data_IF_771815902353
#
_entry.id   IF_771815902353
#
_cell.length_a   1.000
_cell.length_b   1.000
_cell.length_c   1.000
_cell.angle_alpha   90.00
_cell.angle_beta   90.00
_cell.angle_gamma   90.00
#
_symmetry.space_group_name_H-M   'P 1'
#
loop_
_entity.id
_entity.type
_entity.pdbx_description
1 polymer ?
#
# COMPACT_ATOMS: atom_id res chain seq x y z
N UNK A 1 0.01 36.51 -42.14
CA UNK A 1 1.04 36.57 -41.07
C UNK A 1 -0.18 36.29 -39.57
N UNK A 2 -0.29 34.61 -39.30
CA UNK A 2 -0.91 34.59 -38.60
C UNK A 2 -0.77 32.94 -38.24
N UNK A 3 0.34 33.07 -37.58
CA UNK A 3 0.54 31.60 -37.77
C UNK A 3 1.66 31.03 -36.35
N UNK A 4 1.99 32.10 -35.35
CA UNK A 4 3.36 31.93 -34.61
C UNK A 4 2.36 31.83 -33.12
N UNK A 5 1.33 32.56 -33.08
CA UNK A 5 0.75 32.34 -31.38
C UNK A 5 0.95 30.87 -30.83
N UNK A 6 -0.07 29.74 -31.52
CA UNK A 6 -0.28 28.72 -30.92
C UNK A 6 1.18 28.35 -30.71
N UNK A 7 2.11 27.94 -31.39
CA UNK A 7 3.22 26.82 -30.67
C UNK A 7 4.39 27.70 -29.24
N UNK A 8 4.15 29.07 -28.98
CA UNK A 8 4.35 29.54 -27.60
C UNK A 8 3.38 28.94 -26.65
N UNK A 9 1.84 28.94 -26.88
CA UNK A 9 1.16 28.72 -25.54
C UNK A 9 1.38 27.35 -25.16
N UNK A 10 1.89 26.04 -26.26
CA UNK A 10 1.92 24.67 -25.74
C UNK A 10 3.63 24.32 -25.17
N UNK A 11 4.44 25.48 -25.52
CA UNK A 11 6.14 25.87 -24.49
C UNK A 11 5.67 25.87 -23.50
N UNK A 12 4.89 26.84 -23.40
CA UNK A 12 4.62 27.94 -21.69
C UNK A 12 4.26 26.54 -20.72
N UNK A 13 3.17 25.87 -21.28
CA UNK A 13 2.26 24.51 -20.70
C UNK A 13 3.32 23.33 -19.83
N UNK A 14 3.97 23.27 -21.26
CA UNK A 14 5.20 22.31 -20.75
C UNK A 14 6.31 22.71 -19.96
N UNK A 15 6.54 24.21 -20.21
CA UNK A 15 7.68 24.18 -18.96
C UNK A 15 7.49 24.60 -17.89
N UNK A 16 6.06 24.70 -17.37
CA UNK A 16 5.20 25.14 -16.27
C UNK A 16 5.09 23.60 -15.40
N UNK A 17 4.65 22.53 -15.98
CA UNK A 17 4.77 21.22 -15.98
C UNK A 17 6.37 20.84 -15.62
N UNK A 18 7.32 20.67 -15.95
CA UNK A 18 8.69 20.72 -16.06
C UNK A 18 8.59 21.07 -14.60
N UNK A 19 8.80 22.53 -14.09
CA UNK A 19 9.36 23.40 -13.23
C UNK A 19 8.37 22.82 -12.18
N UNK A 20 7.12 22.73 -12.17
CA UNK A 20 6.65 21.82 -10.94
C UNK A 20 6.86 20.60 -10.43
N UNK A 21 7.64 19.91 -11.40
CA UNK A 21 8.19 18.37 -11.03
C UNK A 21 9.37 18.73 -10.49
N UNK A 22 9.84 19.44 -10.56
CA UNK A 22 11.36 20.21 -9.94
C UNK A 22 11.36 21.07 -8.30
N UNK A 23 10.02 21.34 -8.36
CA UNK A 23 10.00 21.78 -7.08
C UNK A 23 9.23 20.57 -5.85
N UNK A 24 9.45 19.31 -6.40
CA UNK A 24 8.87 18.07 -5.68
C UNK A 24 9.84 17.71 -4.85
N UNK A 25 11.27 17.98 -4.79
CA UNK A 25 12.06 17.28 -3.60
C UNK A 25 11.29 17.92 -2.13
N UNK A 26 11.34 17.28 -1.41
CA UNK A 26 10.84 17.19 -0.54
C UNK A 26 11.61 18.26 0.41
N UNK A 27 11.35 19.44 0.93
CA UNK A 27 12.11 20.50 2.10
C UNK A 27 11.65 19.41 3.19
N UNK A 28 13.08 19.18 3.68
CA UNK A 28 13.15 18.51 4.73
C UNK A 28 12.97 19.43 5.84
N UNK A 29 12.26 20.05 6.57
CA UNK A 29 12.03 20.77 7.30
C UNK A 29 12.70 19.90 9.22
N UNK A 30 13.37 20.75 9.55
CA UNK A 30 14.59 19.97 10.45
C UNK A 30 13.79 20.52 11.69
N UNK A 31 12.98 19.92 12.96
CA UNK A 31 12.32 20.16 13.95
C UNK A 31 13.12 21.14 14.84
N UNK A 32 12.60 21.68 15.40
CA UNK A 32 13.00 23.11 16.76
C UNK A 32 13.47 22.46 17.70
N UNK A 33 14.80 22.77 17.64
CA UNK A 33 15.44 22.59 19.06
C UNK A 33 14.89 22.94 20.56
N UNK A 34 15.11 21.83 20.77
CA UNK A 34 15.02 21.75 22.61
C UNK A 34 16.04 21.26 23.48
N UNK A 35 16.86 22.08 23.62
CA UNK A 35 18.31 22.19 24.43
C UNK A 35 17.88 20.85 25.62
N UNK A 36 19.20 20.46 26.16
CA UNK A 36 19.00 19.28 26.19
C UNK A 36 18.72 19.14 27.54
N UNK A 37 18.25 18.15 28.62
CA UNK A 37 18.26 17.36 30.10
C UNK A 37 18.12 16.16 29.87
N UNK A 38 19.15 15.39 30.68
CA UNK A 38 19.55 14.03 30.85
C UNK A 38 18.85 13.00 31.24
N UNK A 39 18.82 11.65 30.98
CA UNK A 39 18.62 10.51 31.60
C UNK A 39 19.00 9.22 30.38
N UNK A 40 20.52 8.65 30.11
CA UNK A 40 20.64 7.92 31.09
C UNK A 40 21.03 6.60 30.19
N UNK A 41 21.73 6.15 29.65
CA UNK A 41 22.29 5.15 28.92
C UNK A 41 22.97 4.50 29.91
N UNK A 42 22.57 3.04 30.69
CA UNK A 42 23.59 1.81 31.14
C UNK A 42 24.56 1.57 30.20
N UNK A 43 25.61 1.34 30.04
CA UNK A 43 26.69 0.97 29.25
C UNK A 43 27.86 1.13 30.77
N UNK A 44 27.83 -0.76 31.63
CA UNK A 44 28.72 -0.82 32.09
C UNK A 44 29.97 -0.86 31.50
N UNK A 45 30.88 -0.08 32.55
CA UNK A 45 32.10 -0.06 32.52
C UNK A 45 33.12 -1.06 33.30
N UNK A 46 34.14 -1.14 32.87
CA UNK A 46 35.02 -1.65 33.43
C UNK A 46 36.44 -1.01 33.21
N UNK A 47 37.16 0.14 33.88
CA UNK A 47 38.11 0.89 34.05
C UNK A 47 38.90 0.13 34.38
N UNK A 48 40.41 0.78 33.71
CA UNK A 48 41.72 1.36 34.61
C UNK A 48 43.01 1.48 32.86
N UNK A 49 43.00 2.12 33.01
CA UNK A 49 44.43 4.15 33.74
C UNK A 49 45.26 3.77 32.56
N UNK A 50 46.34 4.70 32.32
CA UNK A 50 47.72 5.39 31.85
C UNK A 50 48.22 4.44 30.69
N UNK A 51 48.73 5.90 30.37
CA UNK A 51 50.06 7.03 29.48
C UNK A 51 50.34 5.96 28.41
N UNK A 52 50.93 7.50 27.78
CA UNK A 52 52.10 7.17 26.71
C UNK A 52 52.05 7.02 25.35
N UNK A 53 52.48 7.67 24.24
CA UNK A 53 52.97 7.38 22.87
C UNK A 53 54.93 7.33 23.35
N UNK A 54 55.42 7.40 21.85
CA UNK A 54 55.51 6.85 20.71
C UNK A 54 56.20 5.65 20.15
N UNK A 55 56.27 4.92 19.17
CA UNK A 55 56.96 4.25 18.24
C UNK A 55 57.44 2.73 18.29
N UNK A 56 57.85 2.29 17.50
CA UNK A 56 57.44 0.68 16.98
C UNK A 56 59.08 0.10 16.81
N UNK A 57 58.65 -1.45 17.04
CA UNK A 57 59.67 -1.95 16.76
C UNK A 57 59.27 -3.59 16.28
N UNK A 58 59.00 -4.15 15.38
CA UNK A 58 59.65 -4.86 14.29
C UNK A 58 59.90 -6.20 14.87
N UNK A 59 59.56 -7.73 14.21
CA UNK A 59 59.88 -8.80 13.54
C UNK A 59 59.34 -9.74 14.94
N UNK A 60 58.77 -11.06 14.68
CA UNK A 60 59.46 -12.17 14.30
C UNK A 60 57.96 -12.80 13.36
N UNK A 61 58.85 -14.14 12.64
CA UNK A 61 58.13 -14.50 11.48
C UNK A 61 58.46 -16.28 12.48
N UNK A 62 57.45 -17.12 12.68
CA UNK A 62 57.55 -18.49 12.74
C UNK A 62 56.36 -19.38 12.63
N UNK A 63 56.59 -20.36 11.24
CA UNK A 63 55.45 -20.96 11.05
C UNK A 63 55.70 -22.44 12.18
N UNK A 64 54.76 -22.91 13.01
CA UNK A 64 54.30 -24.31 13.19
C UNK A 64 53.08 -24.52 12.89
N UNK A 65 52.87 -26.03 12.70
CA UNK A 65 51.45 -26.52 11.47
C UNK A 65 50.97 -27.11 12.60
N UNK A 66 49.82 -27.24 12.07
CA UNK A 66 48.58 -28.17 12.72
C UNK A 66 47.54 -28.12 13.93
N UNK A 67 46.52 -27.68 13.41
CA UNK A 67 45.63 -27.41 14.68
C UNK A 67 43.92 -26.67 14.41
N UNK A 68 43.32 -27.43 14.22
CA UNK A 68 41.79 -27.72 14.05
C UNK A 68 41.27 -26.33 13.12
N UNK A 69 40.66 -26.92 12.08
CA UNK A 69 39.61 -25.96 11.28
C UNK A 69 38.20 -26.48 12.04
N UNK A 70 38.04 -25.61 13.16
CA UNK A 70 36.71 -25.66 13.61
C UNK A 70 35.52 -24.50 12.75
N UNK A 71 35.74 -25.21 11.34
CA UNK A 71 34.87 -24.01 10.45
C UNK A 71 33.65 -23.59 11.31
N UNK A 72 32.99 -22.49 11.96
CA UNK A 72 32.14 -21.97 12.43
C UNK A 72 31.08 -22.17 11.81
N UNK A 73 30.30 -22.96 11.11
CA UNK A 73 28.73 -22.90 10.17
C UNK A 73 28.46 -22.47 11.46
N UNK A 74 28.11 -20.71 11.76
CA UNK A 74 26.98 -20.38 12.29
C UNK A 74 26.24 -20.44 11.12
N UNK A 75 24.81 -21.52 11.13
CA UNK A 75 23.93 -21.17 10.27
C UNK A 75 23.49 -20.16 10.35
N UNK A 76 23.48 -19.62 8.84
CA UNK A 76 22.69 -18.51 8.16
C UNK A 76 20.96 -18.59 8.49
N UNK A 77 20.55 -18.04 9.73
CA UNK A 77 19.26 -18.40 10.32
C UNK A 77 18.35 -17.29 9.33
N UNK A 78 17.67 -17.32 8.20
CA UNK A 78 17.14 -16.54 7.47
C UNK A 78 15.87 -16.60 7.96
N UNK A 79 15.69 -15.75 8.89
CA UNK A 79 14.34 -15.26 9.17
C UNK A 79 13.43 -15.61 8.17
N UNK A 80 12.97 -16.46 8.21
CA UNK A 80 12.01 -16.36 7.14
C UNK A 80 10.62 -15.22 7.46
N UNK A 81 10.17 -14.72 6.61
CA UNK A 81 9.30 -13.92 6.78
C UNK A 81 8.25 -14.76 6.66
N UNK A 82 7.42 -14.10 7.69
CA UNK A 82 5.98 -14.86 8.51
C UNK A 82 4.71 -14.10 7.54
N UNK A 83 5.06 -12.96 6.54
CA UNK A 83 4.43 -12.21 6.19
C UNK A 83 4.05 -12.07 4.52
N UNK A 84 3.28 -12.81 3.96
CA UNK A 84 3.73 -13.00 2.40
C UNK A 84 2.51 -11.45 1.79
N UNK A 85 3.26 -11.23 0.27
CA UNK A 85 1.99 -10.76 -0.36
C UNK A 85 1.72 -11.83 -1.38
N UNK A 86 0.27 -11.71 -1.68
CA UNK A 86 -0.08 -12.31 -3.02
C UNK A 86 0.74 -12.35 -4.25
N UNK A 87 0.98 -13.06 -5.30
CA UNK A 87 1.16 -12.25 -6.44
C UNK A 87 0.21 -12.09 -7.50
N UNK A 88 0.57 -11.97 -8.52
CA UNK A 88 -0.14 -11.07 -9.68
C UNK A 88 -1.61 -11.94 -9.58
N UNK A 89 -1.39 -13.24 -10.21
CA UNK A 89 -2.58 -14.53 -10.15
C UNK A 89 -3.20 -14.23 -8.67
N UNK A 90 -2.61 -14.71 -7.96
CA UNK A 90 -3.26 -14.85 -6.48
C UNK A 90 -4.20 -13.67 -6.68
N UNK A 91 -3.37 -11.91 -6.89
CA UNK A 91 -4.38 -11.13 -6.36
C UNK A 91 -5.57 -11.29 -7.69
N UNK A 92 -5.83 -11.53 -8.67
CA UNK A 92 -6.62 -11.56 -9.80
C UNK A 92 -7.43 -12.94 -9.29
N UNK A 93 -6.79 -14.04 -8.73
CA UNK A 93 -8.28 -14.88 -8.34
C UNK A 93 -8.97 -14.54 -7.55
N UNK A 94 -8.20 -13.92 -6.26
CA UNK A 94 -8.53 -13.21 -5.02
C UNK A 94 -9.81 -12.27 -5.10
N UNK A 95 -9.68 -11.49 -6.19
CA UNK A 95 -10.21 -10.12 -6.54
C UNK A 95 -11.51 -10.81 -7.36
N UNK A 96 -11.55 -11.57 -8.08
CA UNK A 96 -12.87 -12.47 -8.66
C UNK A 96 -13.51 -13.08 -7.66
N UNK A 97 -12.95 -13.97 -6.86
CA UNK A 97 -13.68 -15.15 -5.82
C UNK A 97 -14.57 -13.93 -5.04
N UNK A 98 -14.24 -12.98 -4.83
CA UNK A 98 -14.64 -12.18 -3.32
C UNK A 98 -15.49 -11.65 -3.94
N UNK A 99 -15.48 -10.79 -5.62
CA UNK A 99 -16.61 -9.87 -6.33
C UNK A 99 -17.45 -10.84 -7.16
N UNK A 100 -17.02 -12.08 -7.09
CA UNK A 100 -17.87 -12.92 -8.29
C UNK A 100 -18.26 -12.10 -9.67
N UNK A 101 -17.32 -11.65 -9.79
CA UNK A 101 -16.48 -11.07 -11.41
C UNK A 101 -15.89 -12.00 -12.22
N UNK A 102 -16.80 -12.42 -13.40
CA UNK A 102 -15.52 -13.07 -14.28
C UNK A 102 -14.25 -12.56 -14.52
N UNK A 103 -13.26 -13.26 -14.27
CA UNK A 103 -12.06 -12.73 -14.44
C UNK A 103 -11.63 -12.71 -15.90
N UNK A 104 -12.10 -13.33 -16.96
CA UNK A 104 -12.19 -13.85 -18.40
C UNK A 104 -12.75 -12.77 -19.17
N UNK A 105 -13.71 -11.84 -18.39
CA UNK A 105 -14.31 -10.55 -19.19
C UNK A 105 -13.71 -9.97 -19.58
N UNK A 106 -13.81 -9.66 -20.65
CA UNK A 106 -13.09 -8.28 -21.77
C UNK A 106 -12.79 -7.02 -20.81
N UNK A 107 -13.38 -6.68 -20.01
CA UNK A 107 -13.16 -5.09 -19.26
C UNK A 107 -11.64 -5.55 -17.91
N UNK A 108 -12.07 -6.72 -17.33
CA UNK A 108 -11.48 -7.55 -16.40
C UNK A 108 -9.81 -8.14 -17.01
N UNK A 109 -9.81 -8.69 -18.22
CA UNK A 109 -8.49 -9.12 -18.87
C UNK A 109 -7.85 -7.98 -19.31
N UNK A 110 -8.03 -7.29 -20.17
CA UNK A 110 -7.13 -5.84 -20.51
C UNK A 110 -7.06 -5.22 -19.47
N UNK A 111 -7.79 -5.00 -18.15
CA UNK A 111 -7.23 -4.47 -16.99
C UNK A 111 -6.04 -5.18 -16.33
N UNK A 112 -6.08 -6.32 -16.18
CA UNK A 112 -5.01 -7.67 -15.82
C UNK A 112 -3.79 -7.43 -17.10
N UNK A 113 -3.71 -7.69 -18.38
CA UNK A 113 -2.54 -7.71 -19.15
C UNK A 113 -2.15 -6.51 -18.96
N UNK A 114 -2.59 -5.17 -18.80
CA UNK A 114 -2.21 -4.06 -18.56
C UNK A 114 -1.42 -3.61 -17.81
N UNK A 115 -1.88 -3.97 -16.47
CA UNK A 115 -1.16 -4.39 -15.24
C UNK A 115 -0.63 -4.89 -15.00
N UNK A 116 -0.29 -6.11 -15.29
CA UNK A 116 0.81 -7.63 -14.90
C UNK A 116 2.11 -7.26 -14.64
N UNK A 117 2.49 -5.89 -16.02
CA UNK A 117 3.95 -5.80 -15.22
C UNK A 117 4.24 -4.83 -14.04
N UNK A 118 2.84 -4.61 -13.61
CA UNK A 118 3.37 -3.31 -12.57
C UNK A 118 2.65 -4.15 -11.13
N UNK A 119 2.14 -5.23 -11.25
CA UNK A 119 1.48 -6.16 -10.05
C UNK A 119 2.91 -7.01 -9.38
N UNK A 120 2.68 -7.38 -8.48
CA UNK A 120 3.54 -7.86 -7.65
C UNK A 120 4.28 -9.25 -8.25
N UNK A 121 4.95 -9.71 -8.91
CA UNK A 121 5.82 -11.12 -9.41
C UNK A 121 5.56 -12.36 -8.54
N UNK A 122 5.92 -11.88 -7.26
CA UNK A 122 6.51 -12.71 -6.58
C UNK A 122 5.77 -12.77 -5.15
N UNK A 123 6.10 -13.41 -4.23
CA UNK A 123 5.10 -13.64 -2.72
C UNK A 123 5.77 -13.33 -1.54
N UNK A 124 7.11 -12.30 -2.44
CA UNK A 124 7.97 -11.33 -1.01
C UNK A 124 7.75 -10.27 -0.58
N UNK A 125 7.45 -9.99 0.55
CA UNK A 125 7.32 -8.46 0.85
C UNK A 125 7.98 -7.52 0.59
N UNK A 126 9.29 -8.12 1.15
CA UNK A 126 9.99 -7.46 0.55
C UNK A 126 10.88 -6.68 -0.98
N UNK A 127 9.98 -7.63 -1.75
CA UNK A 127 10.12 -7.30 -3.23
C UNK A 127 8.86 -6.08 -3.69
N UNK A 128 7.60 -5.81 -2.58
CA UNK A 128 7.01 -5.23 -2.57
C UNK A 128 7.40 -3.30 -2.60
N UNK A 129 6.61 -2.95 -3.56
CA UNK A 129 6.80 -1.44 -4.06
C UNK A 129 5.55 -0.85 -3.96
N UNK A 130 5.80 0.71 -4.11
CA UNK A 130 4.43 1.24 -3.89
C UNK A 130 3.92 1.42 -5.38
N UNK A 131 4.60 1.27 -6.60
CA UNK A 131 3.84 0.67 -7.72
C UNK A 131 2.84 -0.15 -7.94
N UNK A 132 3.63 -1.14 -7.07
CA UNK A 132 2.29 -2.46 -6.64
C UNK A 132 1.12 -2.48 -6.05
N UNK A 133 0.99 -1.91 -5.19
CA UNK A 133 -0.34 -0.63 -4.61
C UNK A 133 -0.81 -0.02 -5.38
N UNK A 134 -0.65 0.65 -6.28
CA UNK A 134 -1.29 1.38 -7.12
C UNK A 134 -2.02 0.54 -8.35
N UNK A 135 -1.02 -0.51 -9.08
CA UNK A 135 -1.28 -1.19 -10.08
C UNK A 135 -2.64 -1.97 -9.52
N UNK A 136 -2.61 -2.64 -7.89
CA UNK A 136 -3.79 -3.51 -7.31
C UNK A 136 -4.86 -3.03 -7.19
N UNK A 137 -4.43 -1.55 -6.86
CA UNK A 137 -5.88 -0.62 -6.57
C UNK A 137 -6.31 -0.05 -7.81
N UNK A 138 -5.99 -0.45 -8.62
CA UNK A 138 -6.44 -0.26 -10.34
C UNK A 138 -7.41 -1.09 -10.63
N UNK A 139 -6.47 -2.37 -10.29
CA UNK A 139 -7.44 -3.72 -10.81
C UNK A 139 -8.53 -4.35 -10.09
N UNK A 140 -8.61 -3.84 -8.66
CA UNK A 140 -9.40 -3.61 -7.05
C UNK A 140 -10.45 -2.51 -7.99
N UNK A 141 -10.30 -1.66 -8.91
CA UNK A 141 -11.41 -0.79 -9.41
C UNK A 141 -12.05 -0.93 -10.22
N UNK A 142 -11.50 -1.82 -11.01
CA UNK A 142 -12.03 -2.45 -12.33
C UNK A 142 -13.04 -3.33 -12.00
N UNK A 143 -12.71 -4.49 -11.03
CA UNK A 143 -13.55 -5.26 -10.33
C UNK A 143 -14.48 -5.08 -9.57
N UNK A 144 -14.20 -3.80 -9.08
CA UNK A 144 -15.30 -2.87 -8.16
C UNK A 144 -16.52 -2.42 -9.08
N UNK A 145 -15.66 -1.66 -9.95
CA UNK A 145 -16.73 -1.46 -11.76
C UNK A 145 -17.80 -2.45 -12.01
N UNK A 146 -17.47 -3.45 -12.38
CA UNK A 146 -17.73 -4.84 -12.93
C UNK A 146 -19.15 -5.63 -12.17
N UNK A 147 -18.82 -5.41 -10.71
CA UNK A 147 -19.78 -5.76 -9.44
C UNK A 147 -20.52 -4.19 -9.54
N UNK A 148 -20.50 -3.68 -9.10
CA UNK A 148 -21.14 -2.73 -8.76
C UNK A 148 -22.50 -2.12 -9.90
N UNK A 149 -21.65 -2.19 -11.35
CA UNK A 149 -22.75 -2.17 -12.51
C UNK A 149 -23.54 -3.94 -12.62
N UNK A 150 -23.45 -4.50 -12.11
CA UNK A 150 -24.36 -5.83 -11.72
C UNK A 150 -25.47 -5.66 -10.96
N UNK A 151 -26.68 -5.77 -11.11
CA UNK A 151 -27.45 -5.60 -9.73
C UNK A 151 -27.41 -6.99 -9.11
N UNK A 152 -27.13 -8.24 -10.09
CA UNK A 152 -27.44 -9.74 -9.47
C UNK A 152 -25.66 -9.26 -8.08
N UNK A 153 -24.70 -9.27 -8.77
CA UNK A 153 -23.65 -9.38 -7.85
C UNK A 153 -23.49 -8.24 -6.85
N UNK A 154 -24.02 -6.97 -6.92
CA UNK A 154 -23.78 -6.28 -5.80
C UNK A 154 -25.21 -6.56 -4.76
N UNK A 155 -26.11 -7.37 -5.10
CA UNK A 155 -27.51 -7.99 -4.83
C UNK A 155 -26.65 -8.62 -3.31
N UNK A 156 -25.87 -9.33 -3.75
CA UNK A 156 -25.04 -10.63 -2.85
C UNK A 156 -24.19 -9.86 -2.24
N UNK A 157 -23.34 -9.03 -1.94
CA UNK A 157 -23.01 -8.37 -1.23
C UNK A 157 -23.88 -7.50 -0.04
N UNK A 158 -24.20 -6.50 -0.95
CA UNK A 158 -25.35 -5.77 0.30
C UNK A 158 -26.58 -6.05 0.20
N UNK A 159 -26.64 -7.11 0.55
CA UNK A 159 -28.11 -8.18 0.46
C UNK A 159 -29.40 -7.00 1.34
N UNK A 160 -30.47 -6.75 0.59
CA UNK A 160 -31.32 -5.87 1.46
C UNK A 160 -31.09 -4.30 0.95
N UNK A 161 -29.46 -4.31 0.59
CA UNK A 161 -30.04 -2.15 0.42
C UNK A 161 -30.35 -1.67 -0.55
N UNK A 162 -31.07 -0.83 -0.02
CA UNK A 162 -32.09 0.01 -0.72
C UNK A 162 -30.98 0.82 -1.55
N UNK A 163 -29.93 1.64 -2.81
CA UNK A 163 -29.49 2.22 -3.44
C UNK A 163 -30.11 3.87 -4.38
N UNK A 164 -31.27 3.62 -3.55
CA UNK A 164 -31.80 5.19 -3.42
C UNK A 164 -32.04 5.82 -2.21
N UNK A 165 -31.30 5.12 -1.25
CA UNK A 165 -30.92 6.23 0.19
C UNK A 165 -30.14 5.97 0.57
N UNK A 166 -29.18 6.90 1.02
CA UNK A 166 -28.14 7.55 1.86
C UNK A 166 -27.77 8.53 2.90
N UNK A 167 -29.03 8.35 3.65
CA UNK A 167 -28.63 8.27 5.60
C UNK A 167 -27.42 7.54 5.88
N UNK A 168 -27.36 8.29 7.37
CA UNK A 168 -25.92 7.73 8.17
C UNK A 168 -26.09 5.87 8.34
N UNK A 169 -27.33 5.42 8.63
CA UNK A 169 -27.44 4.20 8.92
C UNK A 169 -27.05 3.64 7.19
N UNK A 170 -27.24 3.88 6.07
CA UNK A 170 -26.75 3.31 4.91
C UNK A 170 -25.48 3.64 4.78
N UNK A 171 -24.94 4.61 5.25
CA UNK A 171 -23.27 5.13 4.92
C UNK A 171 -22.74 3.61 5.94
N UNK A 172 -22.83 3.48 7.03
CA UNK A 172 -22.58 2.77 7.58
C UNK A 172 -22.66 1.02 7.30
N UNK A 173 -23.70 1.11 6.98
CA UNK A 173 -24.01 -0.46 5.94
C UNK A 173 -23.34 -0.90 5.01
N UNK A 174 -23.26 -0.08 4.09
CA UNK A 174 -22.03 -0.08 2.77
C UNK A 174 -20.83 -0.43 3.44
N UNK A 175 -20.08 0.12 4.80
CA UNK A 175 -18.46 0.23 5.21
C UNK A 175 -18.87 -0.87 5.75
N UNK A 176 -19.61 -1.54 6.85
CA UNK A 176 -19.69 -2.38 7.27
C UNK A 176 -19.35 -3.75 6.42
N UNK A 177 -21.00 -4.01 5.51
CA UNK A 177 -20.97 -5.13 4.28
C UNK A 177 -19.50 -5.19 3.69
N UNK A 178 -18.76 -3.84 3.37
CA UNK A 178 -18.13 -4.43 3.08
C UNK A 178 -16.72 -4.54 3.38
N UNK A 179 -16.54 -4.33 4.45
CA UNK A 179 -15.50 -5.14 5.51
C UNK A 179 -15.93 -6.11 5.93
N UNK A 180 -17.16 -6.71 5.89
CA UNK A 180 -17.44 -8.23 6.85
C UNK A 180 -16.94 -8.95 5.52
N UNK A 181 -17.31 -8.71 3.94
CA UNK A 181 -17.66 -9.30 2.65
C UNK A 181 -16.17 -9.40 2.26
N UNK A 182 -15.25 -8.80 2.06
CA UNK A 182 -13.73 -8.91 1.50
C UNK A 182 -12.66 -8.90 2.49
N UNK A 183 -13.03 -8.46 4.04
CA UNK A 183 -11.63 -9.03 4.86
C UNK A 183 -12.07 -10.03 5.58
N UNK A 184 -13.69 -10.50 6.09
CA UNK A 184 -13.96 -11.59 6.39
C UNK A 184 -13.91 -11.25 7.99
N UNK A 185 -13.82 -12.68 8.91
CA UNK A 185 -13.44 -12.36 10.01
C UNK A 185 -12.04 -12.20 10.99
N UNK A 186 -11.20 -11.93 9.91
CA UNK A 186 -9.94 -12.28 9.98
C UNK A 186 -9.25 -10.40 10.84
N UNK A 187 -10.21 -9.99 11.05
CA UNK A 187 -9.82 -8.20 11.10
C UNK A 187 -10.34 -8.51 13.33
N UNK A 188 -9.65 -7.99 14.23
CA UNK A 188 -9.78 -7.70 15.56
C UNK A 188 -10.74 -6.80 14.95
N UNK A 189 -10.93 -6.89 16.42
CA UNK A 189 -12.23 -5.09 16.63
C UNK A 189 -11.37 -3.72 16.48
N UNK A 190 -10.58 -3.70 16.66
CA UNK A 190 -9.53 -2.25 16.78
C UNK A 190 -9.16 -1.79 15.74
N UNK A 191 -8.85 -2.75 14.77
CA UNK A 191 -8.10 -2.61 13.65
C UNK A 191 -9.65 -2.77 12.34
N UNK A 192 -10.70 -3.17 12.88
CA UNK A 192 -12.63 -2.69 12.29
C UNK A 192 -12.55 -1.62 12.28
N UNK A 193 -12.31 -1.07 13.79
CA UNK A 193 -13.32 0.40 14.04
C UNK A 193 -12.24 1.64 13.50
N UNK A 194 -10.81 0.76 13.52
CA UNK A 194 -10.40 2.37 12.80
C UNK A 194 -10.80 2.50 11.28
N UNK A 195 -10.28 1.29 10.49
CA UNK A 195 -10.41 1.41 8.91
C UNK A 195 -12.64 1.81 8.83
N UNK A 196 -12.95 1.49 9.97
CA UNK A 196 -14.37 2.18 9.76
C UNK A 196 -14.13 3.74 9.72
N UNK A 197 -13.66 4.30 10.70
CA UNK A 197 -13.54 5.66 10.46
C UNK A 197 -12.64 6.50 9.43
N UNK A 198 -11.56 5.65 8.81
CA UNK A 198 -11.25 6.10 7.76
C UNK A 198 -12.45 6.16 6.39
N UNK A 199 -13.28 4.60 6.31
CA UNK A 199 -14.02 4.48 4.82
C UNK A 199 -15.14 5.40 5.67
N UNK A 200 -15.54 5.97 6.25
CA UNK A 200 -16.42 7.47 6.74
C UNK A 200 -16.29 8.44 6.19
N UNK A 201 -14.74 8.40 6.63
CA UNK A 201 -14.42 9.49 6.07
C UNK A 201 -13.85 9.71 4.28
N UNK A 202 -13.48 8.64 3.61
CA UNK A 202 -13.74 8.56 2.45
C UNK A 202 -14.91 8.68 1.64
N UNK A 203 -16.24 7.79 2.37
CA UNK A 203 -17.41 7.61 1.94
C UNK A 203 -18.03 9.24 2.28
N UNK A 204 -17.57 10.28 2.85
CA UNK A 204 -17.86 12.02 3.31
C UNK A 204 -17.45 12.50 2.15
N UNK A 205 -16.01 12.23 1.63
CA UNK A 205 -15.41 13.29 0.59
C UNK A 205 -15.85 12.36 -0.55
N UNK A 206 -15.82 11.52 -1.10
CA UNK A 206 -16.65 11.02 -2.19
C UNK A 206 -18.46 11.24 -2.48
N UNK A 207 -19.28 12.11 -1.48
CA UNK A 207 -20.32 12.50 -1.13
C UNK A 207 -20.24 13.87 -1.58
N UNK A 208 -19.39 14.07 -1.60
CA UNK A 208 -18.94 16.10 -1.78
C UNK A 208 -19.50 16.28 -3.12
N UNK A 209 -20.30 17.27 -2.91
CA UNK A 209 -20.84 17.57 -4.83
C UNK A 209 -21.43 16.55 -5.66
N UNK A 210 -21.54 15.24 -4.86
CA UNK A 210 -22.63 14.51 -5.54
C UNK A 210 -24.23 14.72 -4.91
N UNK A 211 -25.17 14.73 -6.11
CA UNK A 211 -26.68 14.21 -5.67
C UNK A 211 -26.82 12.89 -5.72
N UNK A 212 -26.64 12.93 -4.04
CA UNK A 212 -26.59 11.50 -3.26
C UNK A 212 -28.39 11.16 -3.22
N UNK A 213 -29.55 11.57 -3.71
CA UNK A 213 -30.52 11.51 -4.32
C UNK A 213 -31.15 10.13 -5.52
N UNK A 214 -29.97 10.47 -5.93
CA UNK A 214 -29.94 9.38 -7.54
C UNK A 214 -29.25 8.24 -7.19
N UNK A 215 -29.60 7.00 -7.07
CA UNK A 215 -28.93 5.73 -6.84
C UNK A 215 -27.30 5.62 -7.86
N UNK A 216 -27.60 6.49 -9.50
CA UNK A 216 -26.09 6.62 -9.80
C UNK A 216 -25.00 7.02 -9.25
N UNK A 217 -25.49 8.08 -8.26
CA UNK A 217 -24.30 8.57 -7.73
C UNK A 217 -24.15 7.91 -6.16
N UNK A 218 -25.09 7.09 -5.53
CA UNK A 218 -24.97 5.93 -4.47
C UNK A 218 -23.78 4.91 -5.12
N UNK A 219 -24.36 4.50 -6.26
CA UNK A 219 -23.35 3.25 -7.01
C UNK A 219 -21.96 3.78 -7.33
N UNK A 220 -21.78 4.83 -7.35
CA UNK A 220 -20.52 5.49 -7.45
C UNK A 220 -19.52 6.10 -6.39
N UNK A 221 -20.19 6.32 -5.62
CA UNK A 221 -19.59 6.09 -3.87
C UNK A 221 -18.98 5.36 -3.93
N UNK A 222 -20.19 3.87 -3.59
CA UNK A 222 -20.03 2.51 -3.14
C UNK A 222 -18.61 1.99 -4.26
N UNK A 223 -18.53 2.38 -5.08
CA UNK A 223 -17.39 1.82 -6.21
C UNK A 223 -16.08 2.10 -5.71
N UNK A 224 -16.04 3.37 -4.99
CA UNK A 224 -14.92 4.48 -4.39
C UNK A 224 -14.54 3.31 -2.87
N UNK A 225 -15.72 3.05 -2.53
CA UNK A 225 -15.68 2.47 -0.96
C UNK A 225 -15.16 0.68 -0.66
N UNK A 226 -15.74 0.16 -2.16
CA UNK A 226 -15.48 -1.16 -2.59
C UNK A 226 -14.04 -1.33 -2.83
N UNK A 227 -13.30 -0.16 -3.87
CA UNK A 227 -12.12 -0.61 -4.31
C UNK A 227 -10.97 -0.19 -3.34
N UNK A 228 -11.33 0.55 -2.03
CA UNK A 228 -10.38 0.71 -0.82
C UNK A 228 -10.33 -0.11 0.43
N UNK A 229 -11.34 -0.98 0.22
CA UNK A 229 -11.29 -2.13 0.74
C UNK A 229 -10.51 -3.25 0.05
N UNK A 230 -10.99 -3.68 -1.19
CA UNK A 230 -10.57 -4.64 -2.40
C UNK A 230 -9.08 -4.65 -2.34
N UNK A 231 -8.52 -3.46 -2.57
CA UNK A 231 -7.28 -3.37 -3.17
C UNK A 231 -6.28 -2.94 -1.61
N UNK A 232 -7.28 -3.21 -0.32
CA UNK A 232 -6.07 -3.17 0.74
C UNK A 232 -5.11 -4.16 0.95
N UNK A 233 -4.50 -4.25 1.55
CA UNK A 233 -3.52 -5.13 2.58
C UNK A 233 -3.95 -6.33 3.06
N UNK A 234 -5.42 -6.13 3.78
CA UNK A 234 -5.87 -7.32 4.30
C UNK A 234 -6.61 -7.90 3.73
N UNK A 235 -6.61 -7.92 1.97
CA UNK A 235 -6.99 -8.71 0.92
C UNK A 235 -6.11 -9.15 0.11
N UNK A 236 -4.74 -8.58 0.20
CA UNK A 236 -3.95 -8.84 -0.66
C UNK A 236 -2.22 -9.64 -0.20
N UNK A 237 -2.54 -9.94 1.35
CA UNK A 237 -1.76 -10.42 2.26
C UNK A 237 -1.85 -11.81 1.90
N UNK A 238 -0.78 -12.64 2.39
CA UNK A 238 -0.81 -14.10 2.68
C UNK A 238 -0.99 -14.39 4.10
#
# INVERSE_FOLDING_TARGET
>A
MKSNGKMIASALTVMLMLVSYTQCVLEYKPAPNKKPVSSTEQQSQSNTTTNNLPDPIVVEDNPDPGGDTTTSTNPVVLEQVQVGVKNFDQINETMASLTGVDPTSNAIKNTFQTLEVQLPTDNDVKSFLAANQVAVTKLAAEYCNSLLDSTALRSSIWTNYNFNSFNSTDKDFIIDRSLDHFWGAGIDAAGRSASRFELQSLLNDLSVGEDTTRSSSIIRITKGVCTAVLGSASTIML
#
